data_IF_152238362988
#
_entry.id   IF_152238362988
#
_cell.length_a   1.000
_cell.length_b   1.000
_cell.length_c   1.000
_cell.angle_alpha   90.00
_cell.angle_beta   90.00
_cell.angle_gamma   90.00
#
_symmetry.space_group_name_H-M   'P 1'
#
loop_
_entity.id
_entity.type
_entity.pdbx_description
1 polymer ?
#
# COMPACT_ATOMS: atom_id res chain seq x y z
N UNK A 1 -24.01 -9.86 -1.34
CA UNK A 1 -22.72 -10.58 -2.24
C UNK A 1 -21.27 -10.77 -1.29
N UNK A 2 -20.68 -11.68 -1.36
CA UNK A 2 -19.45 -11.77 -0.72
C UNK A 2 -18.03 -10.47 -1.20
N UNK A 3 -17.20 -9.57 -0.14
CA UNK A 3 -16.82 -9.09 -0.24
C UNK A 3 -15.20 -9.31 -0.67
N UNK A 4 -15.03 -9.10 -2.20
CA UNK A 4 -13.76 -10.16 -2.86
C UNK A 4 -12.32 -9.18 -2.47
N UNK A 5 -11.73 -10.13 -2.19
CA UNK A 5 -10.11 -10.16 -1.53
C UNK A 5 -9.19 -9.92 -2.25
N UNK A 6 -8.58 -9.08 -2.60
CA UNK A 6 -7.21 -8.97 -3.43
C UNK A 6 -6.02 -9.28 -3.01
N UNK A 7 -5.80 -9.63 -1.18
CA UNK A 7 -4.63 -9.44 -1.11
C UNK A 7 -4.32 -10.84 -0.25
N UNK A 8 -3.48 -11.67 -0.06
CA UNK A 8 -2.42 -12.81 -0.18
C UNK A 8 -1.85 -12.70 1.16
N UNK A 9 -1.86 -13.23 2.25
CA UNK A 9 -1.38 -13.19 3.21
C UNK A 9 -0.28 -14.13 3.41
N UNK A 10 0.78 -14.21 3.57
CA UNK A 10 2.14 -14.83 3.79
C UNK A 10 2.87 -14.41 4.72
N UNK A 11 4.10 -15.94 4.62
CA UNK A 11 5.29 -16.05 5.39
C UNK A 11 6.38 -15.96 4.02
N UNK A 12 7.27 -15.16 4.41
CA UNK A 12 8.21 -14.73 3.64
C UNK A 12 9.37 -15.87 3.65
N UNK A 13 10.85 -16.27 3.33
CA UNK A 13 11.57 -16.77 3.25
C UNK A 13 12.62 -16.57 4.53
N UNK A 14 12.20 -15.55 4.57
CA UNK A 14 12.85 -15.12 6.33
C UNK A 14 12.30 -15.25 7.34
N UNK A 15 11.31 -15.73 7.17
CA UNK A 15 10.22 -15.95 8.04
C UNK A 15 9.36 -15.03 8.90
N UNK A 16 9.61 -13.62 7.87
CA UNK A 16 8.43 -12.35 8.31
C UNK A 16 7.09 -12.94 8.07
N UNK A 17 5.98 -12.23 8.29
CA UNK A 17 4.81 -12.49 8.05
C UNK A 17 4.42 -10.94 6.68
N UNK A 18 3.59 -11.02 5.91
CA UNK A 18 3.85 -10.54 4.78
C UNK A 18 2.01 -10.02 4.44
N UNK A 19 1.94 -9.44 3.88
CA UNK A 19 0.78 -9.10 2.62
C UNK A 19 0.73 -8.68 1.51
N UNK A 20 0.43 -9.07 0.51
CA UNK A 20 0.57 -9.00 -1.05
C UNK A 20 -0.42 -8.82 -1.78
N UNK A 21 -0.59 -7.34 -2.82
CA UNK A 21 -1.40 -7.10 -3.46
C UNK A 21 -0.59 -6.99 -4.61
N UNK A 22 -1.52 -8.03 -5.77
CA UNK A 22 -0.52 -7.49 -7.45
C UNK A 22 -2.10 -7.31 -8.18
N UNK A 23 -1.95 -6.51 -9.04
CA UNK A 23 -2.70 -5.68 -10.00
C UNK A 23 -1.81 -5.67 -11.77
N UNK A 24 -2.64 -5.38 -12.00
CA UNK A 24 -2.39 -4.87 -14.04
C UNK A 24 -3.33 -3.85 -13.68
N UNK A 25 -2.36 -2.56 -14.60
CA UNK A 25 -2.95 -1.17 -14.57
C UNK A 25 -2.44 -1.11 -16.38
N UNK A 26 -3.54 -0.57 -17.18
CA UNK A 26 -3.54 -0.39 -18.51
C UNK A 26 -2.75 0.89 -18.54
N UNK A 27 -1.55 0.95 -18.35
CA UNK A 27 -0.38 2.11 -18.31
C UNK A 27 0.94 1.64 -18.39
N UNK A 28 1.40 2.52 -19.46
CA UNK A 28 2.85 2.49 -19.25
C UNK A 28 4.07 2.32 -18.03
N UNK A 29 4.76 1.42 -17.83
CA UNK A 29 5.93 1.89 -16.47
C UNK A 29 5.92 2.85 -15.93
N UNK A 30 6.61 4.22 -16.54
CA UNK A 30 6.99 5.03 -16.61
C UNK A 30 6.12 5.68 -15.68
N UNK A 31 4.15 5.57 -16.58
CA UNK A 31 3.50 6.30 -15.63
C UNK A 31 2.93 6.04 -14.09
N UNK A 32 3.19 4.47 -13.98
CA UNK A 32 3.03 3.76 -13.40
C UNK A 32 3.90 4.01 -11.93
N UNK A 33 5.25 3.71 -12.44
CA UNK A 33 6.34 4.82 -11.35
C UNK A 33 6.29 5.71 -11.28
N UNK A 34 5.95 6.78 -11.69
CA UNK A 34 5.32 8.39 -11.29
C UNK A 34 4.27 8.08 -10.12
N UNK A 35 3.04 7.85 -10.39
CA UNK A 35 2.24 7.56 -9.79
C UNK A 35 2.97 6.86 -8.06
N UNK A 36 3.86 6.07 -8.16
CA UNK A 36 4.03 5.43 -6.57
C UNK A 36 5.28 6.23 -6.05
N UNK A 37 5.70 7.01 -6.80
CA UNK A 37 7.24 7.71 -6.27
C UNK A 37 7.15 9.17 -5.73
N UNK A 38 5.99 10.30 -6.69
CA UNK A 38 5.54 11.33 -6.81
C UNK A 38 4.87 11.65 -5.42
N UNK A 39 5.40 12.74 -4.75
CA UNK A 39 4.88 13.22 -3.35
C UNK A 39 3.33 13.54 -3.84
N UNK A 40 2.61 14.32 -4.79
CA UNK A 40 1.65 14.99 -5.34
C UNK A 40 0.28 13.65 -5.84
N UNK A 41 1.31 12.44 -6.56
CA UNK A 41 0.18 11.42 -6.59
C UNK A 41 0.20 10.62 -5.32
N UNK A 42 1.02 10.07 -4.38
CA UNK A 42 0.84 9.74 -3.79
C UNK A 42 -0.31 9.87 -2.40
N UNK A 43 -0.23 11.02 -2.67
CA UNK A 43 -1.20 11.72 -1.76
C UNK A 43 -2.53 11.50 -2.48
N UNK A 44 -2.84 11.44 -3.21
CA UNK A 44 -4.13 10.48 -4.10
C UNK A 44 -4.33 9.05 -3.69
N UNK A 45 -3.50 8.16 -3.67
CA UNK A 45 -3.78 6.67 -2.73
C UNK A 45 -2.80 6.28 -1.56
N UNK A 46 -2.42 6.69 -1.05
CA UNK A 46 -1.19 6.60 -0.13
C UNK A 46 -1.40 6.94 1.13
N UNK A 47 -1.32 6.27 2.13
CA UNK A 47 -2.25 6.45 3.73
C UNK A 47 -2.14 7.56 4.15
N UNK A 48 -0.72 8.46 3.79
CA UNK A 48 -0.67 9.38 4.31
C UNK A 48 0.10 10.19 3.29
N UNK A 49 0.38 11.21 3.16
CA UNK A 49 1.39 11.69 2.67
C UNK A 49 3.12 11.23 2.27
N UNK A 50 3.52 11.44 1.93
CA UNK A 50 4.52 11.31 1.55
C UNK A 50 5.73 11.92 0.75
N UNK A 51 6.94 12.16 1.04
CA UNK A 51 8.01 12.99 0.67
C UNK A 51 8.99 12.12 0.16
N UNK A 52 9.78 11.88 -0.70
CA UNK A 52 10.67 10.52 -0.97
C UNK A 52 11.90 11.04 -1.24
N UNK A 53 12.75 11.03 -0.86
CA UNK A 53 14.39 10.74 -1.46
C UNK A 53 14.97 10.07 -1.69
N UNK A 54 14.58 9.91 -3.23
CA UNK A 54 14.51 9.06 -4.22
C UNK A 54 15.94 8.36 -4.25
N UNK A 55 16.25 7.59 -3.37
CA UNK A 55 18.32 7.24 -3.41
C UNK A 55 17.83 5.80 -2.39
N UNK A 56 18.71 4.64 -2.25
CA UNK A 56 19.20 4.15 -1.20
C UNK A 56 19.80 5.09 -0.28
N UNK A 57 19.16 5.02 1.14
CA UNK A 57 19.49 5.65 2.52
C UNK A 57 18.83 6.82 2.33
N UNK A 58 17.68 7.07 1.14
CA UNK A 58 17.17 8.43 1.18
C UNK A 58 16.33 8.96 2.51
N UNK A 59 15.67 9.74 3.05
CA UNK A 59 14.51 10.00 3.88
C UNK A 59 13.23 10.16 3.73
N UNK A 60 12.48 9.30 3.64
CA UNK A 60 10.86 9.72 3.51
C UNK A 60 10.02 9.71 4.73
N UNK A 61 9.72 11.62 4.47
CA UNK A 61 8.90 12.20 5.48
C UNK A 61 7.68 11.96 5.30
N UNK A 62 6.73 10.72 6.54
CA UNK A 62 4.89 10.86 6.16
C UNK A 62 4.33 11.78 6.96
N UNK A 63 2.91 12.54 6.46
CA UNK A 63 2.33 13.14 7.57
C UNK A 63 0.88 13.56 6.90
N UNK A 64 0.29 14.12 7.58
CA UNK A 64 -1.46 13.86 7.32
C UNK A 64 -1.93 12.93 7.40
N UNK A 65 -1.63 11.58 7.86
CA UNK A 65 -2.57 10.66 7.94
C UNK A 65 -3.57 10.99 9.42
N UNK A 66 -4.66 10.79 9.15
CA UNK A 66 -5.65 10.59 10.72
C UNK A 66 -5.61 9.81 11.56
N UNK A 67 -4.70 9.02 11.23
CA UNK A 67 -4.77 7.52 12.06
C UNK A 67 -3.20 7.94 13.02
N UNK A 68 -2.30 8.42 12.34
CA UNK A 68 -0.70 7.80 12.76
C UNK A 68 -0.52 9.75 12.64
N UNK A 69 0.63 9.73 13.52
CA UNK A 69 1.57 11.15 13.67
C UNK A 69 2.42 10.89 12.52
N UNK A 70 3.11 12.32 12.57
CA UNK A 70 3.89 12.49 11.70
C UNK A 70 5.00 11.41 11.90
N UNK A 71 5.47 10.80 11.08
CA UNK A 71 6.89 10.09 11.13
C UNK A 71 8.53 10.24 9.68
N UNK A 72 9.42 9.53 9.85
CA UNK A 72 10.52 9.58 8.88
C UNK A 72 10.46 8.06 8.86
N UNK A 73 10.66 7.64 7.93
CA UNK A 73 11.18 6.25 7.32
C UNK A 73 12.63 6.18 6.70
N UNK A 74 13.29 5.03 6.05
CA UNK A 74 13.88 5.05 4.80
C UNK A 74 14.66 4.37 3.92
N UNK A 75 14.91 5.22 2.61
CA UNK A 75 14.82 4.45 1.35
C UNK A 75 15.46 3.25 1.56
N UNK A 76 15.28 1.69 1.29
CA UNK A 76 16.48 0.29 1.43
C UNK A 76 17.01 0.36 0.01
N UNK A 77 15.78 0.61 -0.79
CA UNK A 77 16.80 0.04 -2.41
C UNK A 77 15.34 1.00 -3.38
N UNK A 78 16.60 1.54 -4.45
CA UNK A 78 15.29 2.32 -5.71
C UNK A 78 16.58 1.32 -6.53
N UNK A 79 15.26 0.74 -7.62
CA UNK A 79 15.48 0.63 -9.15
C UNK A 79 14.67 0.93 -10.01
N UNK A 80 14.75 2.21 -10.38
CA UNK A 80 13.92 3.06 -11.22
C UNK A 80 13.77 2.47 -12.65
N UNK A 81 12.75 2.16 -13.04
CA UNK A 81 11.36 2.11 -12.96
C UNK A 81 10.08 1.05 -11.88
N UNK A 82 11.29 0.27 -12.06
CA UNK A 82 10.77 -1.51 -11.58
C UNK A 82 10.70 -1.32 -10.27
N UNK A 83 11.25 -1.22 -9.18
CA UNK A 83 11.47 -1.04 -7.43
C UNK A 83 11.74 -0.13 -6.74
N UNK A 84 10.88 -0.33 -5.59
CA UNK A 84 11.08 0.91 -4.46
C UNK A 84 10.94 0.28 -3.37
N UNK A 85 11.40 0.24 -2.38
CA UNK A 85 11.02 -0.57 -0.95
C UNK A 85 11.79 0.42 -0.30
N UNK A 86 11.29 0.64 1.46
CA UNK A 86 11.83 1.49 2.59
C UNK A 86 10.70 1.21 3.61
N UNK A 87 11.21 1.55 4.71
CA UNK A 87 10.74 1.22 6.01
C UNK A 87 9.31 2.14 6.29
N UNK A 88 8.40 1.70 6.69
CA UNK A 88 7.20 2.57 7.12
C UNK A 88 6.52 1.78 8.26
N UNK A 89 6.86 2.41 9.51
CA UNK A 89 6.96 2.24 10.74
C UNK A 89 7.86 1.16 11.06
N UNK A 90 7.77 0.17 11.73
CA UNK A 90 8.05 -1.28 11.98
C UNK A 90 7.44 -1.98 10.80
N UNK A 91 6.90 -1.44 9.96
CA UNK A 91 7.02 -2.46 8.77
C UNK A 91 7.86 -2.27 7.30
N UNK A 92 7.48 -3.07 6.22
CA UNK A 92 8.68 -2.56 5.52
C UNK A 92 7.82 -2.39 4.21
N UNK A 93 7.65 -1.44 3.08
CA UNK A 93 7.05 -1.72 2.00
C UNK A 93 7.55 -1.61 0.61
N UNK A 94 7.26 -3.04 -0.65
CA UNK A 94 8.07 -3.25 -1.49
C UNK A 94 6.99 -2.80 -2.45
N UNK A 95 7.22 -2.06 -3.76
CA UNK A 95 7.04 -1.29 -4.61
C UNK A 95 7.79 -2.20 -5.51
N UNK A 96 6.73 -3.03 -6.54
CA UNK A 96 7.41 -3.94 -7.71
C UNK A 96 6.72 -3.57 -8.64
N UNK A 97 7.62 -3.12 -10.04
CA UNK A 97 6.12 -2.48 -11.53
C UNK A 97 7.20 -3.74 -12.42
N UNK A 98 6.19 -4.42 -12.92
CA UNK A 98 6.81 -5.42 -13.97
C UNK A 98 6.20 -4.89 -15.32
N UNK A 99 7.43 -4.21 -16.26
CA UNK A 99 6.39 -4.18 -17.35
C UNK A 99 6.10 -5.24 -18.25
N UNK A 100 4.45 -5.27 -18.16
CA UNK A 100 4.45 -6.48 -19.45
C UNK A 100 4.69 -6.39 -21.19
N UNK A 101 3.74 -4.89 -21.46
CA UNK A 101 4.42 -4.39 -22.86
C UNK A 101 4.44 -2.64 -22.55
N UNK A 102 4.49 -2.45 -23.75
CA UNK A 102 4.39 -0.83 -23.61
C UNK A 102 2.94 0.09 -23.26
N UNK A 103 2.07 -0.72 -23.08
CA UNK A 103 0.66 -0.04 -22.06
C UNK A 103 0.31 -0.67 -20.85
N UNK A 104 1.28 -1.73 -20.65
CA UNK A 104 0.51 -2.22 -19.15
C UNK A 104 1.74 -2.98 -18.25
N UNK A 105 1.45 -2.46 -17.13
CA UNK A 105 2.62 -2.88 -15.89
C UNK A 105 1.76 -3.89 -14.69
N UNK A 106 2.40 -4.34 -14.49
CA UNK A 106 1.87 -5.25 -13.38
C UNK A 106 2.35 -4.36 -12.11
N UNK A 107 1.57 -4.28 -11.29
CA UNK A 107 2.17 -3.39 -9.63
C UNK A 107 2.10 -4.69 -8.79
N UNK A 108 2.82 -4.84 -7.99
CA UNK A 108 2.74 -5.79 -6.88
C UNK A 108 3.40 -4.66 -5.86
N UNK A 109 2.59 -4.61 -4.69
CA UNK A 109 2.40 -4.26 -3.15
C UNK A 109 2.71 -5.20 -2.32
N UNK A 110 3.41 -5.29 -1.49
CA UNK A 110 4.22 -5.99 -0.57
C UNK A 110 4.55 -5.63 0.65
N UNK A 111 3.39 -5.66 1.91
CA UNK A 111 3.83 -4.82 3.28
C UNK A 111 4.22 -5.62 4.02
N UNK A 112 5.66 -6.41 4.06
CA UNK A 112 6.48 -7.01 5.61
C UNK A 112 6.35 -6.18 7.01
N UNK A 113 5.36 -7.26 7.50
CA UNK A 113 4.76 -6.89 8.99
C UNK A 113 5.53 -7.09 10.34
N UNK A 114 6.33 -6.16 10.99
CA UNK A 114 5.97 -5.91 12.14
C UNK A 114 5.90 -6.94 13.08
N UNK A 115 4.72 -7.58 12.81
CA UNK A 115 3.87 -8.58 14.14
C UNK A 115 2.87 -9.21 12.86
N UNK A 116 2.48 -10.50 13.01
CA UNK A 116 1.67 -11.57 12.38
C UNK A 116 0.20 -10.55 12.59
N UNK A 117 -0.49 -10.09 13.67
CA UNK A 117 -1.70 -9.68 14.13
C UNK A 117 -2.48 -8.56 13.95
N UNK A 118 -1.37 -8.01 12.85
CA UNK A 118 -1.71 -6.41 12.18
C UNK A 118 -2.31 -7.34 10.40
N UNK A 119 -2.28 -8.07 10.11
CA UNK A 119 -2.08 -8.17 9.07
C UNK A 119 -3.62 -7.96 7.97
N UNK A 120 -4.38 -8.47 8.79
CA UNK A 120 -5.99 -7.96 8.53
C UNK A 120 -6.20 -6.48 8.52
N UNK A 121 -5.52 -5.52 9.11
CA UNK A 121 -6.02 -4.58 9.49
C UNK A 121 -5.16 -3.76 8.31
N UNK A 122 -4.17 -4.25 7.83
CA UNK A 122 -3.31 -3.56 7.30
C UNK A 122 -3.67 -4.08 5.68
N UNK A 123 -4.35 -4.92 5.63
CA UNK A 123 -5.03 -5.69 4.24
C UNK A 123 -6.04 -4.74 3.76
N UNK A 124 -7.16 -4.97 4.62
CA UNK A 124 -8.14 -3.92 4.76
C UNK A 124 -7.79 -2.35 4.00
N UNK A 125 -6.83 -1.71 5.09
CA UNK A 125 -6.30 -0.31 4.57
C UNK A 125 -5.77 -0.46 3.07
N UNK A 126 -4.92 -1.44 2.78
CA UNK A 126 -4.37 -1.66 1.33
C UNK A 126 -5.40 -1.67 0.29
N UNK A 127 -6.36 -2.35 0.20
CA UNK A 127 -7.67 -2.57 -0.41
C UNK A 127 -8.42 -1.43 -0.75
N UNK A 128 -8.88 -0.40 0.00
CA UNK A 128 -8.82 0.74 -0.14
C UNK A 128 -7.70 1.53 -0.76
N UNK A 129 -6.53 1.73 -0.31
CA UNK A 129 -5.25 2.29 -0.76
C UNK A 129 -5.38 2.39 -2.63
N UNK A 130 -5.61 0.77 -2.66
CA UNK A 130 -5.51 0.29 -3.94
C UNK A 130 -6.56 0.43 -4.81
N UNK A 131 -7.93 0.82 -4.26
CA UNK A 131 -8.91 1.67 -5.39
C UNK A 131 -8.93 2.86 -5.44
N UNK A 132 -8.22 3.57 -4.34
CA UNK A 132 -7.44 5.01 -4.55
C UNK A 132 -6.63 5.00 -5.93
N UNK A 133 -5.34 4.08 -6.02
CA UNK A 133 -4.58 4.26 -7.18
C UNK A 133 -5.51 3.79 -8.19
N UNK A 134 -6.07 2.64 -8.49
CA UNK A 134 -6.67 2.33 -9.77
C UNK A 134 -7.18 3.40 -10.15
N UNK A 135 -8.48 4.33 -9.75
CA UNK A 135 -9.02 5.62 -10.08
C UNK A 135 -8.18 6.44 -10.69
N UNK A 136 -6.90 6.75 -9.84
CA UNK A 136 -6.28 7.95 -10.03
C UNK A 136 -4.74 7.78 -11.22
N UNK A 137 -4.78 6.43 -11.53
CA UNK A 137 -4.37 5.63 -12.92
C UNK A 137 -5.10 5.67 -13.96
N UNK A 138 -6.29 5.96 -13.90
CA UNK A 138 -7.54 5.79 -14.58
C UNK A 138 -7.44 7.69 -15.27
N UNK A 139 -6.87 8.69 -14.39
CA UNK A 139 -7.20 9.64 -14.51
C UNK A 139 -8.57 10.46 -13.49
N UNK A 140 -9.27 9.92 -12.68
CA UNK A 140 -10.28 9.94 -12.18
C UNK A 140 -9.61 10.63 -10.47
N UNK A 141 -10.87 11.62 -10.36
CA UNK A 141 -9.90 12.45 -9.64
C UNK A 141 -10.05 11.57 -8.36
N UNK A 142 -9.05 11.96 -7.57
CA UNK A 142 -9.61 11.33 -5.92
C UNK A 142 -8.49 12.09 -4.47
N UNK A 143 -9.04 12.17 -3.75
CA UNK A 143 -9.07 12.96 -2.55
C UNK A 143 -8.18 11.81 -1.29
N UNK A 144 -7.47 10.93 -1.72
CA UNK A 144 -7.07 10.10 -1.04
C UNK A 144 -7.97 8.96 -0.21
N UNK A 145 -7.24 8.15 0.34
CA UNK A 145 -8.38 6.78 0.85
C UNK A 145 -9.18 7.49 2.19
N UNK A 146 -8.50 8.01 2.56
CA UNK A 146 -9.22 8.64 4.22
C UNK A 146 -10.15 9.55 3.95
N UNK A 147 -10.82 9.84 2.22
CA UNK A 147 -12.29 10.95 1.79
C UNK A 147 -13.39 10.18 1.91
N UNK A 148 -13.44 9.05 1.79
CA UNK A 148 -14.44 7.92 1.82
C UNK A 148 -14.87 7.50 3.17
N UNK A 149 -15.95 6.68 3.24
CA UNK A 149 -16.35 6.27 4.77
C UNK A 149 -15.76 4.85 4.78
N UNK A 150 -15.65 4.87 6.07
CA UNK A 150 -15.04 4.26 6.72
C UNK A 150 -15.41 2.81 6.39
N UNK A 151 -16.71 2.89 5.86
CA UNK A 151 -17.63 1.64 5.73
C UNK A 151 -16.79 0.31 5.32
N UNK A 152 -16.11 0.69 3.90
CA UNK A 152 -15.61 0.10 2.65
C UNK A 152 -14.30 -0.73 3.34
N UNK A 153 -13.49 -0.11 4.32
CA UNK A 153 -12.60 -0.52 5.31
C UNK A 153 -13.25 -1.60 6.33
N UNK A 154 -14.49 -1.39 6.76
CA UNK A 154 -14.82 -2.27 8.33
C UNK A 154 -14.95 -3.75 7.25
N UNK A 155 -15.72 -3.89 6.25
CA UNK A 155 -16.20 -4.46 5.46
C UNK A 155 -14.90 -5.79 5.10
N UNK A 156 -14.17 -4.77 4.05
CA UNK A 156 -12.81 -5.86 4.19
C UNK A 156 -12.32 -6.24 5.26
N UNK A 157 -12.31 -5.57 6.35
CA UNK A 157 -11.66 -5.89 7.90
C UNK A 157 -12.10 -7.16 8.08
N UNK A 158 -13.75 -7.10 7.95
CA UNK A 158 -14.33 -8.61 8.62
C UNK A 158 -13.82 -9.43 7.74
N UNK A 159 -13.90 -9.56 6.10
CA UNK A 159 -13.78 -10.57 5.27
C UNK A 159 -12.24 -11.10 5.60
N UNK A 160 -11.18 -10.43 5.88
CA UNK A 160 -9.82 -10.93 6.09
C UNK A 160 -9.71 -11.81 7.31
N UNK A 161 -10.72 -11.09 8.25
CA UNK A 161 -10.90 -11.86 9.60
C UNK A 161 -11.10 -13.29 9.65
N UNK A 162 -12.86 -13.49 8.59
CA UNK A 162 -13.68 -14.38 8.05
C UNK A 162 -12.37 -15.52 7.40
N UNK A 163 -11.52 -15.18 6.78
CA UNK A 163 -11.02 -15.87 5.89
C UNK A 163 -9.65 -16.51 6.64
N UNK A 164 -9.57 -15.90 7.92
CA UNK A 164 -8.82 -16.50 8.40
C UNK A 164 -7.09 -15.82 8.54
N UNK A 165 -7.30 -14.48 8.26
CA UNK A 165 -5.87 -13.70 7.29
C UNK A 165 -5.61 -13.41 9.30
N UNK A 166 -4.57 -13.36 10.22
CA UNK A 166 -4.46 -12.97 11.24
C UNK A 166 -4.96 -11.68 11.83
N UNK A 167 -5.13 -11.58 13.07
CA UNK A 167 -5.84 -10.30 13.08
C UNK A 167 -5.97 -9.85 15.03
N UNK A 168 -6.15 -9.04 15.68
CA UNK A 168 -6.19 -8.80 16.79
C UNK A 168 -5.35 -7.06 17.47
N UNK A 169 -4.13 -7.11 16.23
CA UNK A 169 -3.95 -5.37 16.76
C UNK A 169 -4.70 -4.79 16.94
N UNK A 170 -4.42 -3.38 17.76
CA UNK A 170 -5.87 -2.84 17.66
C UNK A 170 -6.03 -1.66 16.61
N UNK A 171 -7.18 -1.46 16.34
CA UNK A 171 -7.70 -0.76 15.11
C UNK A 171 -8.20 0.95 15.92
N UNK A 172 -7.47 1.76 15.15
CA UNK A 172 -8.07 3.29 15.89
C UNK A 172 -9.56 3.77 15.28
N UNK A 173 -10.05 3.88 16.04
CA UNK A 173 -11.62 4.39 15.96
C UNK A 173 -12.87 3.17 15.90
N UNK A 174 -11.90 2.23 16.07
CA UNK A 174 -12.62 0.95 16.79
C UNK A 174 -12.73 0.82 17.85
N UNK A 175 -12.40 1.39 18.74
CA UNK A 175 -11.86 0.71 20.28
C UNK A 175 -12.69 1.74 21.17
#
# INVERSE_FOLDING_TARGET
MATELTGTYLTRDDGRPAVRFSRIHDHPVAHMWQLVTDAGELARWFPSRAEIELRPGGTITFSGDPNMPESTGRVLAVDAPRHLSFAWGGDELHFDLEELDDKRTRFTLTDVLEAADTAARNAAGWEVCLAALDATARGERSEGPHAGTTASWKEFYAAYVEAGVPSGAPVPGLD
#
